data_IF_311980684405
#
_entry.id   IF_311980684405
#
_cell.length_a   1.000
_cell.length_b   1.000
_cell.length_c   1.000
_cell.angle_alpha   90.00
_cell.angle_beta   90.00
_cell.angle_gamma   90.00
#
_symmetry.space_group_name_H-M   'P 1'
#
loop_
_entity.id
_entity.type
_entity.pdbx_description
1 polymer ?
#
# COMPACT_ATOMS: atom_id res chain seq x y z
N UNK A 1 -28.01 1.19 -14.50
CA UNK A 1 -28.35 2.55 -13.71
C UNK A 1 -27.07 2.24 -12.95
N UNK A 2 -27.68 1.15 -11.53
CA UNK A 2 -26.44 1.49 -10.34
C UNK A 2 -24.61 1.30 -10.54
N UNK A 3 -24.55 0.45 -11.62
CA UNK A 3 -22.76 0.14 -11.88
C UNK A 3 -22.53 1.62 -12.81
N UNK A 4 -23.42 2.36 -13.13
CA UNK A 4 -22.63 3.48 -13.50
C UNK A 4 -22.63 4.45 -12.79
N UNK A 5 -23.63 4.67 -11.66
CA UNK A 5 -23.05 5.23 -10.31
C UNK A 5 -22.45 5.24 -9.23
N UNK A 6 -21.84 3.76 -9.04
CA UNK A 6 -20.71 3.66 -8.72
C UNK A 6 -19.54 4.00 -9.18
N UNK A 7 -19.61 3.86 -10.43
CA UNK A 7 -18.16 4.41 -11.39
C UNK A 7 -17.99 5.59 -11.37
N UNK A 8 -19.37 6.44 -11.13
CA UNK A 8 -18.87 8.03 -11.69
C UNK A 8 -18.62 8.44 -10.06
N UNK A 9 -18.80 7.77 -8.56
CA UNK A 9 -18.43 8.29 -7.83
C UNK A 9 -17.34 7.59 -7.44
N UNK A 10 -16.44 6.30 -8.27
CA UNK A 10 -15.02 6.20 -7.60
C UNK A 10 -14.58 7.03 -8.74
N UNK A 11 -14.45 7.27 -10.12
CA UNK A 11 -13.91 8.64 -10.29
C UNK A 11 -13.48 9.69 -9.90
N UNK A 12 -14.96 10.18 -9.49
CA UNK A 12 -14.94 11.45 -8.78
C UNK A 12 -13.76 10.98 -7.35
N UNK A 13 -13.96 10.21 -6.52
CA UNK A 13 -12.97 10.01 -5.49
C UNK A 13 -11.79 9.93 -6.17
N UNK A 14 -10.98 9.40 -7.24
CA UNK A 14 -9.98 9.55 -7.49
C UNK A 14 -9.20 10.88 -7.64
N UNK A 15 -10.00 11.45 -8.82
CA UNK A 15 -10.26 13.01 -9.51
C UNK A 15 -9.91 13.71 -8.08
N UNK A 16 -10.37 13.62 -7.05
CA UNK A 16 -10.44 14.43 -5.62
C UNK A 16 -9.41 14.26 -4.83
N UNK A 17 -9.09 12.80 -4.79
CA UNK A 17 -7.56 12.40 -4.09
C UNK A 17 -6.92 12.54 -4.32
N UNK A 18 -6.56 12.54 -5.93
CA UNK A 18 -5.54 13.20 -6.98
C UNK A 18 -4.98 14.59 -7.09
N UNK A 19 -5.59 15.50 -6.62
CA UNK A 19 -5.47 17.00 -6.35
C UNK A 19 -5.67 17.69 -5.04
N UNK A 20 -6.24 16.12 -3.95
CA UNK A 20 -5.73 16.62 -2.44
C UNK A 20 -4.66 17.06 -2.39
N UNK A 21 -3.65 18.28 -1.73
CA UNK A 21 -2.68 18.66 -1.40
C UNK A 21 -2.43 18.63 0.34
N UNK A 22 -1.67 17.78 0.46
CA UNK A 22 -1.42 17.70 1.95
C UNK A 22 -0.56 19.08 3.02
N UNK A 23 -1.06 19.64 4.01
CA UNK A 23 -0.62 20.68 4.67
C UNK A 23 1.15 19.77 5.08
N UNK A 24 1.72 20.89 5.58
CA UNK A 24 3.01 20.71 6.32
C UNK A 24 3.03 19.68 7.92
N UNK A 25 1.64 19.97 8.49
CA UNK A 25 1.32 19.05 9.43
C UNK A 25 0.70 17.81 9.07
N UNK A 26 0.08 17.63 8.11
CA UNK A 26 -0.45 16.04 7.44
C UNK A 26 0.69 15.20 7.18
N UNK A 27 1.90 15.78 6.66
CA UNK A 27 3.59 15.61 6.63
C UNK A 27 3.61 14.49 7.92
N UNK A 28 3.42 15.63 8.67
CA UNK A 28 4.69 15.05 9.80
C UNK A 28 3.92 13.52 10.51
N UNK A 29 2.41 13.74 10.23
CA UNK A 29 1.28 12.84 10.77
C UNK A 29 1.69 11.55 10.21
N UNK A 30 1.53 11.72 8.42
CA UNK A 30 2.40 10.82 7.75
C UNK A 30 3.56 9.99 7.99
N UNK A 31 4.64 10.68 8.18
CA UNK A 31 5.75 10.15 8.55
C UNK A 31 5.99 9.59 9.49
N UNK A 32 5.17 10.12 10.63
CA UNK A 32 5.20 9.18 11.94
C UNK A 32 3.79 7.71 11.50
N UNK A 33 3.16 8.14 10.91
CA UNK A 33 2.07 6.69 10.20
C UNK A 33 3.36 5.94 9.71
N UNK A 34 4.44 5.91 8.54
CA UNK A 34 5.02 4.85 8.16
C UNK A 34 6.16 4.88 8.94
N UNK A 35 6.45 5.36 10.09
CA UNK A 35 7.80 5.25 11.08
C UNK A 35 7.01 3.98 11.34
N UNK A 36 5.49 4.36 11.99
CA UNK A 36 4.89 3.23 13.31
C UNK A 36 4.72 2.13 12.15
N UNK A 37 4.30 2.31 11.32
CA UNK A 37 3.97 0.58 10.66
C UNK A 37 5.50 0.02 10.13
N UNK A 38 6.95 0.67 9.85
CA UNK A 38 7.96 0.24 9.97
C UNK A 38 8.15 -0.31 10.91
N UNK A 39 8.21 0.11 11.90
CA UNK A 39 8.41 -0.37 13.54
C UNK A 39 7.49 -1.11 13.71
N UNK A 40 6.68 -1.69 13.87
CA UNK A 40 5.84 -2.93 13.70
C UNK A 40 5.98 -4.31 12.69
N UNK A 41 6.17 -3.12 11.53
CA UNK A 41 6.61 -4.18 10.50
C UNK A 41 7.74 -5.49 10.34
N UNK A 42 9.09 -4.49 11.06
CA UNK A 42 10.48 -5.11 11.34
C UNK A 42 10.15 -6.22 12.00
N UNK A 43 9.75 -6.45 13.17
CA UNK A 43 10.03 -7.28 14.18
C UNK A 43 8.97 -8.58 13.61
N UNK A 44 7.97 -8.78 13.37
CA UNK A 44 7.42 -9.50 12.82
C UNK A 44 7.68 -10.25 11.14
N UNK A 45 8.66 -9.00 10.71
CA UNK A 45 9.14 -9.81 9.26
C UNK A 45 10.54 -10.67 9.94
N UNK A 46 11.55 -9.89 10.24
CA UNK A 46 12.60 -10.26 11.25
C UNK A 46 12.60 -11.45 12.00
N UNK A 47 11.74 -11.84 12.78
CA UNK A 47 11.11 -13.03 13.80
C UNK A 47 11.10 -14.01 13.10
N UNK A 48 10.00 -13.61 12.09
CA UNK A 48 9.33 -14.85 11.21
C UNK A 48 10.42 -15.05 10.11
N UNK A 49 11.46 -14.34 9.68
CA UNK A 49 12.67 -14.76 9.01
C UNK A 49 11.76 -14.53 7.76
N UNK A 50 11.06 -13.85 7.75
CA UNK A 50 10.14 -13.10 6.03
C UNK A 50 11.60 -11.85 5.61
N UNK A 51 11.67 -11.22 6.50
CA UNK A 51 13.14 -10.25 6.22
C UNK A 51 14.33 -10.62 6.49
N UNK A 52 15.05 -10.25 5.38
CA UNK A 52 16.22 -10.59 5.03
C UNK A 52 17.18 -9.76 4.43
N UNK A 53 18.21 -9.29 5.39
CA UNK A 53 19.28 -8.38 4.78
C UNK A 53 20.27 -8.23 3.58
N UNK A 54 19.93 -8.11 2.73
CA UNK A 54 20.03 -8.13 1.11
C UNK A 54 19.66 -6.41 0.26
N UNK A 55 20.84 -5.98 0.54
CA UNK A 55 20.98 -4.64 0.30
C UNK A 55 21.47 -4.83 -1.67
N UNK A 56 20.54 -3.89 -2.49
CA UNK A 56 21.22 -4.28 -3.91
C UNK A 56 21.42 -2.79 -4.18
N UNK A 57 22.63 -2.64 -5.19
CA UNK A 57 22.72 -1.92 -5.94
C UNK A 57 22.24 -0.83 -6.52
N UNK A 58 22.35 0.30 -6.00
CA UNK A 58 21.76 1.82 -6.33
C UNK A 58 21.38 1.41 -7.83
N UNK A 59 22.23 1.76 -8.61
CA UNK A 59 22.14 1.77 -10.35
C UNK A 59 20.90 0.70 -10.70
N UNK A 60 20.39 -0.50 -9.92
CA UNK A 60 18.84 -1.00 -10.66
C UNK A 60 17.76 -0.93 -9.00
N UNK A 61 18.53 0.02 -7.75
CA UNK A 61 17.58 0.35 -7.09
C UNK A 61 16.66 1.66 -7.56
N UNK A 62 17.20 2.69 -8.75
CA UNK A 62 16.69 4.10 -8.45
C UNK A 62 15.87 4.02 -9.75
N UNK A 63 16.07 2.98 -11.01
CA UNK A 63 15.03 3.10 -11.96
C UNK A 63 13.85 2.11 -11.37
N UNK A 64 13.90 0.65 -10.51
CA UNK A 64 13.21 0.04 -10.24
C UNK A 64 12.11 0.34 -9.12
N UNK A 65 12.98 1.68 -8.47
CA UNK A 65 12.00 2.28 -7.31
C UNK A 65 10.78 3.50 -8.31
N UNK A 66 11.31 3.90 -9.20
CA UNK A 66 10.73 4.70 -10.09
C UNK A 66 9.41 4.00 -11.11
N UNK A 67 9.59 3.18 -11.27
CA UNK A 67 8.81 1.80 -11.95
C UNK A 67 7.47 1.86 -10.35
N UNK A 68 8.19 1.07 -9.29
CA UNK A 68 7.30 0.62 -8.11
C UNK A 68 6.16 1.56 -7.43
N UNK A 69 7.61 3.47 -7.43
CA UNK A 69 5.95 4.21 -7.35
C UNK A 69 4.52 4.35 -8.11
N UNK A 70 4.59 4.14 -9.73
CA UNK A 70 3.65 4.07 -10.47
C UNK A 70 2.59 2.48 -9.96
N UNK A 71 3.35 1.85 -9.99
CA UNK A 71 2.73 0.46 -9.61
C UNK A 71 4.07 -0.48 -8.96
N UNK A 72 3.81 -0.86 -7.82
CA UNK A 72 2.10 -0.56 -7.53
C UNK A 72 2.17 0.66 -6.62
N UNK A 73 2.77 1.26 -6.25
CA UNK A 73 2.50 2.77 -5.82
C UNK A 73 0.54 3.96 -6.18
N UNK A 74 0.80 4.37 -7.49
CA UNK A 74 0.03 5.01 -7.20
C UNK A 74 -1.38 4.17 -7.72
N UNK A 75 -1.00 2.96 -8.68
CA UNK A 75 -2.06 2.75 -8.98
C UNK A 75 -2.90 1.45 -7.85
N UNK A 76 -2.13 1.17 -7.47
CA UNK A 76 -3.26 0.09 -6.43
C UNK A 76 -3.90 0.98 -5.16
N UNK A 77 -3.02 1.98 -4.60
CA UNK A 77 -3.51 3.13 -3.71
C UNK A 77 -5.07 3.99 -4.95
N UNK A 78 -4.74 4.27 -5.74
CA UNK A 78 -6.00 4.94 -6.53
C UNK A 78 -7.56 3.92 -6.35
N UNK A 79 -6.82 2.60 -6.48
CA UNK A 79 -8.15 1.45 -6.47
C UNK A 79 -8.58 1.32 -4.88
N UNK A 80 -7.59 1.06 -4.10
CA UNK A 80 -7.68 0.81 -2.55
C UNK A 80 -8.16 1.62 -1.51
N UNK A 81 -7.35 2.98 -1.78
CA UNK A 81 -7.90 4.14 -1.27
C UNK A 81 -8.84 4.99 -1.78
N UNK A 82 -8.57 5.40 -2.99
CA UNK A 82 -9.05 6.88 -3.80
C UNK A 82 -10.46 6.49 -4.08
N UNK A 83 -10.74 4.70 -4.64
CA UNK A 83 -11.81 4.28 -5.29
C UNK A 83 -13.09 4.42 -4.36
N UNK A 84 -12.12 3.18 -3.13
CA UNK A 84 -13.17 2.88 -2.43
C UNK A 84 -13.18 3.25 -1.17
N UNK A 85 -12.78 4.08 -0.66
CA UNK A 85 -12.63 4.89 0.66
C UNK A 85 -13.51 6.43 0.09
N UNK A 86 -14.29 6.65 1.05
CA UNK A 86 -14.97 8.49 0.97
C UNK A 86 -14.08 8.92 0.89
N UNK A 87 -14.38 10.08 0.39
CA UNK A 87 -13.67 11.66 -0.11
C UNK A 87 -14.40 12.70 0.60
N UNK A 88 -13.97 13.52 1.86
CA UNK A 88 -14.81 14.35 2.09
C UNK A 88 -15.30 15.26 1.19
N UNK A 89 -14.57 16.35 -0.26
CA UNK A 89 -15.62 16.83 -1.08
C UNK A 89 -16.66 15.95 -2.64
N UNK A 90 -16.35 14.39 -1.61
CA UNK A 90 -17.63 13.87 -2.61
C UNK A 90 -18.49 13.22 -1.94
N UNK A 91 -18.37 12.60 -1.00
CA UNK A 91 -19.27 12.40 0.23
C UNK A 91 -18.74 12.36 1.94
N UNK A 92 -18.92 13.85 2.10
CA UNK A 92 -18.56 14.29 3.37
C UNK A 92 -19.29 13.77 4.53
N UNK A 93 -20.42 12.99 4.30
CA UNK A 93 -20.86 12.02 5.39
C UNK A 93 -20.71 11.11 5.82
N UNK A 94 -19.82 10.16 4.87
CA UNK A 94 -19.32 9.13 4.81
C UNK A 94 -18.09 9.13 5.35
N UNK A 95 -17.38 10.57 5.04
CA UNK A 95 -15.57 10.59 5.60
C UNK A 95 -15.47 10.25 7.07
N UNK A 96 -15.29 9.37 8.16
CA UNK A 96 -15.18 8.85 8.95
C UNK A 96 -14.64 10.40 10.32
N UNK A 97 -15.85 10.95 11.26
CA UNK A 97 -15.28 11.77 12.33
C UNK A 97 -15.33 11.35 13.16
N UNK A 98 -14.53 9.85 13.39
CA UNK A 98 -14.72 8.95 14.86
C UNK A 98 -14.01 7.44 14.18
N UNK A 99 -12.85 7.08 15.38
CA UNK A 99 -12.60 6.09 15.33
C UNK A 99 -13.63 4.89 14.66
N UNK A 100 -14.48 4.66 15.22
CA UNK A 100 -15.56 3.77 14.96
C UNK A 100 -15.76 3.53 13.59
N UNK A 101 -16.07 5.03 12.88
CA UNK A 101 -16.41 4.73 11.52
C UNK A 101 -15.35 4.59 10.72
N UNK A 102 -13.78 5.21 11.24
CA UNK A 102 -12.49 4.56 10.18
C UNK A 102 -12.55 3.38 10.23
N UNK A 103 -12.66 2.50 11.21
CA UNK A 103 -12.76 1.01 11.05
C UNK A 103 -13.88 0.30 10.59
N UNK A 104 -14.89 0.87 10.43
CA UNK A 104 -16.20 0.39 9.71
C UNK A 104 -15.75 0.60 8.21
N UNK A 105 -15.30 1.81 7.66
CA UNK A 105 -14.90 2.33 6.48
C UNK A 105 -14.00 1.77 5.86
N UNK A 106 -12.98 1.34 6.96
CA UNK A 106 -11.50 1.00 6.43
C UNK A 106 -11.67 -0.71 6.32
N UNK A 107 -12.42 -1.53 6.76
CA UNK A 107 -12.42 -2.47 7.06
C UNK A 107 -12.84 -3.68 5.87
N UNK A 108 -13.82 -3.65 4.80
CA UNK A 108 -13.88 -3.92 3.62
C UNK A 108 -13.02 -3.55 2.62
N UNK A 109 -12.39 -2.22 2.17
CA UNK A 109 -11.39 -1.87 1.25
C UNK A 109 -9.86 -2.74 1.52
N UNK A 110 -10.14 -2.70 2.97
CA UNK A 110 -8.27 -3.53 3.87
C UNK A 110 -8.72 -4.73 3.01
N UNK A 111 -9.65 -5.44 3.56
CA UNK A 111 -10.27 -6.94 3.12
C UNK A 111 -10.28 -7.08 1.64
N UNK A 112 -10.15 -6.55 1.05
CA UNK A 112 -10.18 -6.26 -0.76
C UNK A 112 -8.65 -6.53 -1.00
N UNK A 113 -8.00 -5.51 -0.56
CA UNK A 113 -6.67 -5.02 -0.99
C UNK A 113 -5.50 -6.33 -0.31
N UNK A 114 -5.87 -6.88 0.99
CA UNK A 114 -5.28 -8.18 1.13
C UNK A 114 -6.03 -9.22 0.59
N UNK A 115 -6.84 -9.69 0.05
CA UNK A 115 -7.33 -10.90 -1.15
C UNK A 115 -6.79 -10.55 -2.25
N UNK A 116 -6.57 -9.45 -2.81
CA UNK A 116 -6.05 -8.92 -3.99
C UNK A 116 -4.74 -9.54 -4.58
N UNK A 117 -4.12 -9.57 -3.33
CA UNK A 117 -2.81 -10.27 -3.40
C UNK A 117 -2.75 -11.97 -4.05
N UNK A 118 -3.91 -12.61 -3.23
CA UNK A 118 -3.96 -13.89 -3.13
C UNK A 118 -4.32 -14.28 -4.95
N UNK A 119 -4.31 -13.46 -5.80
CA UNK A 119 -5.04 -13.00 -7.00
C UNK A 119 -3.69 -12.87 -8.21
N UNK A 120 -2.67 -12.87 -7.75
CA UNK A 120 -1.57 -12.68 -8.42
C UNK A 120 -0.95 -13.59 -10.10
N UNK A 121 -1.08 -13.62 -10.89
CA UNK A 121 -0.89 -13.86 -12.38
C UNK A 121 0.27 -14.72 -12.30
N UNK A 122 1.54 -14.26 -11.92
CA UNK A 122 2.45 -14.62 -11.83
C UNK A 122 2.73 -15.95 -10.72
N UNK A 123 2.50 -17.03 -11.17
CA UNK A 123 2.52 -18.61 -10.67
C UNK A 123 3.72 -18.07 -9.65
N UNK A 124 5.09 -18.07 -9.88
CA UNK A 124 5.99 -17.70 -9.66
C UNK A 124 6.34 -17.02 -8.18
N UNK A 125 5.67 -15.53 -8.14
CA UNK A 125 5.59 -15.03 -6.57
C UNK A 125 3.97 -15.68 -5.85
N UNK A 126 3.56 -16.51 -6.37
CA UNK A 126 2.41 -16.76 -5.53
C UNK A 126 2.73 -17.81 -4.46
N UNK A 127 3.44 -18.33 -3.89
CA UNK A 127 4.42 -18.46 -3.07
C UNK A 127 4.74 -17.57 -1.62
N UNK A 128 5.21 -16.19 -2.13
CA UNK A 128 5.51 -15.39 -1.26
C UNK A 128 3.78 -14.67 -0.93
N UNK A 129 3.06 -14.49 -1.98
CA UNK A 129 1.55 -13.48 -1.82
C UNK A 129 0.63 -14.51 -0.98
N UNK A 130 0.86 -15.58 -1.17
CA UNK A 130 0.12 -16.67 -0.03
C UNK A 130 0.29 -16.68 1.12
N UNK A 131 1.74 -16.22 1.21
CA UNK A 131 2.50 -16.27 3.17
C UNK A 131 1.58 -15.64 3.66
N UNK A 132 1.16 -16.43 4.57
CA UNK A 132 0.17 -15.30 5.97
C UNK A 132 1.42 -14.09 6.52
N UNK A 133 2.50 -14.56 6.66
CA UNK A 133 3.24 -13.66 6.56
C UNK A 133 3.45 -12.43 6.15
N UNK A 134 3.60 -12.60 4.85
CA UNK A 134 2.72 -11.72 3.98
C UNK A 134 2.12 -10.75 4.08
N UNK A 135 1.01 -11.62 3.94
CA UNK A 135 -0.68 -11.03 4.10
C UNK A 135 -0.64 -9.94 5.41
N UNK A 136 -0.22 -10.93 6.66
CA UNK A 136 -0.31 -10.06 7.71
C UNK A 136 0.24 -8.57 7.20
N UNK A 137 2.00 -8.31 6.93
CA UNK A 137 2.31 -7.45 6.72
C UNK A 137 1.86 -6.38 5.48
N UNK A 138 1.04 -7.09 4.59
CA UNK A 138 0.75 -6.19 3.12
C UNK A 138 -1.08 -5.92 4.36
N UNK A 139 -1.39 -6.61 5.01
CA UNK A 139 -2.49 -5.86 6.00
C UNK A 139 -2.54 -4.28 6.34
N UNK A 140 -0.81 -4.80 7.62
CA UNK A 140 -0.52 -3.68 8.26
C UNK A 140 0.05 -2.38 7.67
N UNK A 141 0.59 -2.73 6.20
CA UNK A 141 1.08 -1.53 5.28
C UNK A 141 -0.25 -0.89 4.94
N UNK A 142 -1.62 -1.43 4.03
CA UNK A 142 -2.73 -1.93 3.95
C UNK A 142 -2.82 -0.25 4.78
N UNK A 143 -3.35 -0.89 6.01
CA UNK A 143 -4.18 0.45 7.10
C UNK A 143 -3.01 1.43 7.51
N UNK A 144 -2.35 1.59 7.38
CA UNK A 144 -0.96 2.86 7.49
C UNK A 144 -1.65 3.66 6.02
N UNK A 145 -1.15 3.07 5.10
CA UNK A 145 -1.89 3.90 3.64
C UNK A 145 -3.48 4.37 4.41
N UNK A 146 -4.52 3.63 4.31
CA UNK A 146 -5.77 4.31 5.29
C UNK A 146 -5.42 4.99 5.93
N UNK A 147 -4.75 4.97 7.05
CA UNK A 147 -4.67 6.31 8.20
C UNK A 147 -4.06 7.45 7.54
N UNK A 148 -3.09 7.34 6.78
CA UNK A 148 -2.32 8.08 5.73
C UNK A 148 -3.36 9.34 4.97
N UNK A 149 -4.24 8.38 3.82
CA UNK A 149 -5.14 8.67 3.26
C UNK A 149 -6.21 9.54 4.37
N UNK A 150 -6.73 8.85 5.44
CA UNK A 150 -7.79 9.99 6.39
C UNK A 150 -7.15 10.87 6.63
N UNK A 151 -5.88 11.09 7.27
CA UNK A 151 -5.40 11.93 8.19
C UNK A 151 -5.00 13.02 7.35
N UNK A 152 -4.98 12.99 5.94
CA UNK A 152 -4.40 14.02 5.19
C UNK A 152 -5.58 14.38 3.81
N UNK A 153 -6.90 14.45 4.45
CA UNK A 153 -8.34 14.97 4.05
C UNK A 153 -8.59 13.83 2.47
N UNK A 154 -7.67 12.49 2.61
CA UNK A 154 -8.15 12.08 1.37
C UNK A 154 -6.67 12.02 0.19
N UNK A 155 -5.72 12.28 0.92
CA UNK A 155 -4.86 12.50 -1.05
C UNK A 155 -3.93 11.20 -1.26
N UNK A 156 -4.39 10.78 -2.19
CA UNK A 156 -3.98 9.95 -3.15
C UNK A 156 -2.27 10.25 -3.20
N UNK A 157 -1.21 10.83 -2.83
CA UNK A 157 -0.13 10.70 -2.92
C UNK A 157 0.60 10.97 -1.48
N UNK A 158 0.01 11.16 -0.55
CA UNK A 158 -0.17 11.08 1.10
C UNK A 158 0.00 9.08 0.94
N UNK A 159 -1.23 8.41 0.51
CA UNK A 159 -1.41 7.17 0.72
C UNK A 159 0.12 6.26 -0.04
N UNK A 160 -0.05 6.75 -1.51
CA UNK A 160 0.64 6.36 -2.39
C UNK A 160 2.58 6.21 -1.78
N UNK A 161 2.65 7.38 -1.03
CA UNK A 161 4.05 6.88 -0.57
C UNK A 161 4.53 6.44 0.92
N UNK A 162 3.50 6.48 1.65
CA UNK A 162 3.12 5.49 2.63
C UNK A 162 3.01 4.31 2.23
N UNK A 163 2.91 3.62 1.19
CA UNK A 163 2.85 2.22 0.25
C UNK A 163 4.02 2.31 0.18
N UNK A 164 4.70 2.82 -1.23
CA UNK A 164 5.78 2.85 -1.86
C UNK A 164 6.86 2.52 -0.74
N UNK A 165 7.46 3.54 0.52
CA UNK A 165 8.83 3.71 0.77
C UNK A 165 9.10 2.17 1.66
N UNK A 166 8.01 1.52 2.21
CA UNK A 166 7.76 0.10 3.37
C UNK A 166 8.39 -0.39 2.30
N UNK A 167 7.61 -0.74 0.89
CA UNK A 167 7.68 -2.13 -0.29
C UNK A 167 8.84 -2.07 -1.20
N UNK A 168 9.72 -0.94 -0.89
CA UNK A 168 11.07 -0.64 -1.85
C UNK A 168 11.73 -0.95 -0.52
N UNK A 169 11.90 -0.40 0.77
CA UNK A 169 13.14 -1.13 1.71
C UNK A 169 12.80 -2.42 1.79
N UNK A 170 11.66 -2.96 1.73
CA UNK A 170 11.29 -4.54 1.98
C UNK A 170 11.79 -5.09 0.46
N UNK A 171 11.59 -4.68 -0.78
CA UNK A 171 12.26 -5.06 -1.98
C UNK A 171 13.64 -5.22 -1.46
N UNK A 172 14.72 -3.98 -1.48
CA UNK A 172 15.82 -3.64 -1.93
C UNK A 172 16.42 -4.05 -0.74
N UNK A 173 16.11 -4.06 0.54
CA UNK A 173 16.82 -4.25 1.60
C UNK A 173 16.86 -5.04 2.33
N UNK A 174 15.65 -5.87 2.31
CA UNK A 174 15.15 -6.59 3.02
C UNK A 174 14.51 -8.42 2.53
N UNK A 175 15.70 -7.94 1.12
CA UNK A 175 15.46 -9.68 0.83
C UNK A 175 13.72 -9.94 -0.08
N UNK A 176 13.31 -8.68 -0.35
CA UNK A 176 11.90 -8.70 -1.06
C UNK A 176 11.72 -9.30 -2.21
N UNK A 177 12.96 -8.59 -3.48
CA UNK A 177 13.05 -8.88 -4.66
C UNK A 177 13.57 -10.14 -5.26
N UNK A 178 14.29 -10.95 -4.63
CA UNK A 178 14.79 -12.21 -4.75
C UNK A 178 13.59 -13.26 -4.65
N UNK A 179 12.17 -12.81 -3.48
CA UNK A 179 11.03 -13.63 -3.54
C UNK A 179 10.17 -13.76 -4.46
N UNK A 180 10.00 -12.27 -4.85
CA UNK A 180 8.92 -11.88 -6.09
C UNK A 180 9.46 -12.34 -7.16
N UNK A 181 10.79 -12.20 -7.79
CA UNK A 181 11.36 -13.06 -8.42
C UNK A 181 12.51 -13.47 -8.48
N UNK A 182 11.94 -14.83 -8.39
CA UNK A 182 13.37 -16.05 -7.87
C UNK A 182 13.58 -15.85 -9.19
N UNK A 183 15.11 -15.70 -8.90
CA UNK A 183 16.58 -15.91 -10.28
C UNK A 183 15.98 -17.23 -11.54
N UNK A 184 16.04 -16.43 -12.35
CA UNK A 184 16.34 -17.46 -13.58
C UNK A 184 17.23 -18.57 -13.08
N UNK A 185 16.95 -19.94 -12.76
CA UNK A 185 17.66 -20.92 -11.43
C UNK A 185 19.04 -20.72 -12.03
N UNK A 186 20.31 -19.76 -10.81
CA UNK A 186 21.53 -20.81 -11.10
C UNK A 186 21.25 -22.16 -12.09
N UNK A 187 21.74 -22.38 -12.64
CA UNK A 187 21.97 -23.78 -13.31
C UNK A 187 23.22 -24.03 -12.48
N UNK A 188 23.05 -24.81 -11.38
CA UNK A 188 24.40 -25.84 -10.60
C UNK A 188 25.03 -26.14 -12.07
N UNK A 189 26.19 -26.02 -12.74
CA UNK A 189 27.11 -26.45 -13.16
C UNK A 189 27.98 -27.48 -12.05
#
# INVERSE_FOLDING_TARGET
MALAAMYEVAWKRVAAAAITTPTSGDWVQVAFIIAATCAVSLPIGLQSKFFKWEPMKLATVIPAAMFTIIAPGFTEEAIFRAALLPHPSVNPKAFPASFSQFALTAALPLAIFVAYHLVNPDKRARAVFWDARFLALAALLGAGCTASYYVTGGSLVAAALTHWLPVNLWLFLLGGWNKVQPSEGTKKE
#
